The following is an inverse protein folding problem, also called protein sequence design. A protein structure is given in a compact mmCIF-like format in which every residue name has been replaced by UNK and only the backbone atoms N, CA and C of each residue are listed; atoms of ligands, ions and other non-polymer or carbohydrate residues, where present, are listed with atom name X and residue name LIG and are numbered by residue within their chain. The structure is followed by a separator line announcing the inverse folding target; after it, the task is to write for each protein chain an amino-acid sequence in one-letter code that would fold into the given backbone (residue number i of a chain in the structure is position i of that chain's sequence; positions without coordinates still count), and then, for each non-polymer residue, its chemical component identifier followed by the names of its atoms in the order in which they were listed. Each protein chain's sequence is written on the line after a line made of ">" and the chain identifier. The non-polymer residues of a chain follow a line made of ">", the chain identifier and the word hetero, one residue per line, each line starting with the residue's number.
data_IF_213845896882
#
_entry.id   IF_213845896882
#
_cell.length_a   1.000
_cell.length_b   1.000
_cell.length_c   1.000
_cell.angle_alpha   90.00
_cell.angle_beta   90.00
_cell.angle_gamma   90.00
#
_symmetry.space_group_name_H-M   'P 1'
#
loop_
_entity.id
_entity.type
_entity.pdbx_description
1 polymer ?
#
# COMPACT_ATOMS: atom_id res chain seq x y z
N UNK A 1 -22.10 -40.82 -26.12
CA UNK A 1 -22.10 -39.51 -26.46
C UNK A 1 -23.15 -38.57 -25.43
N UNK A 2 -22.26 -37.61 -24.98
CA UNK A 2 -22.45 -36.12 -24.82
C UNK A 2 -21.11 -35.74 -24.30
N UNK A 3 -20.47 -34.68 -25.40
CA UNK A 3 -19.45 -33.84 -24.74
C UNK A 3 -20.15 -33.03 -24.05
N UNK A 4 -20.13 -32.09 -22.66
CA UNK A 4 -20.33 -31.65 -21.90
C UNK A 4 -19.31 -30.00 -22.73
N UNK A 5 -20.36 -29.11 -23.22
CA UNK A 5 -19.83 -28.36 -23.65
C UNK A 5 -20.65 -26.88 -22.83
N UNK A 6 -19.68 -26.76 -21.94
CA UNK A 6 -20.08 -25.27 -21.25
C UNK A 6 -18.41 -25.08 -20.49
N UNK A 7 -17.81 -25.06 -20.69
CA UNK A 7 -17.02 -24.28 -20.18
C UNK A 7 -16.41 -22.93 -21.10
N UNK A 8 -17.02 -22.03 -21.49
CA UNK A 8 -16.64 -20.94 -22.22
C UNK A 8 -16.37 -20.24 -21.02
N UNK A 9 -14.88 -20.11 -20.71
CA UNK A 9 -14.00 -19.35 -20.04
C UNK A 9 -14.93 -17.54 -20.25
N UNK A 10 -15.36 -16.78 -19.59
CA UNK A 10 -15.38 -15.72 -20.06
C UNK A 10 -14.42 -14.63 -20.30
N UNK A 11 -14.06 -14.10 -21.09
CA UNK A 11 -12.97 -13.22 -21.66
C UNK A 11 -12.85 -12.46 -20.97
N UNK A 12 -11.12 -12.65 -20.19
CA UNK A 12 -10.66 -11.90 -19.66
C UNK A 12 -10.17 -10.82 -19.50
N UNK A 13 -10.89 -9.89 -19.28
CA UNK A 13 -10.65 -7.89 -19.12
C UNK A 13 -9.85 -7.36 -19.00
N UNK A 14 -8.88 -7.26 -19.90
CA UNK A 14 -7.36 -6.56 -18.95
C UNK A 14 -7.37 -5.18 -18.99
N UNK A 15 -8.62 -4.84 -18.13
CA UNK A 15 -8.71 -3.54 -17.69
C UNK A 15 -8.60 -3.29 -16.23
N UNK A 16 -8.08 -1.90 -15.81
CA UNK A 16 -8.05 -1.54 -14.97
C UNK A 16 -9.40 -1.31 -14.08
N UNK A 17 -10.03 -0.90 -14.30
CA UNK A 17 -11.86 -1.43 -14.06
C UNK A 17 -12.20 -2.48 -13.78
N UNK A 18 -11.94 -3.69 -14.56
CA UNK A 18 -12.32 -4.71 -14.60
C UNK A 18 -11.54 -5.76 -13.47
N UNK A 19 -10.41 -5.24 -13.08
CA UNK A 19 -10.06 -6.01 -11.53
C UNK A 19 -10.22 -5.38 -10.47
N UNK A 20 -10.32 -4.10 -10.58
CA UNK A 20 -10.79 -3.33 -9.70
C UNK A 20 -12.68 -3.99 -9.22
N UNK A 21 -13.55 -4.12 -10.30
CA UNK A 21 -14.48 -4.96 -9.76
C UNK A 21 -14.73 -5.69 -9.20
N UNK A 22 -13.42 -6.83 -9.63
CA UNK A 22 -13.42 -8.28 -8.45
C UNK A 22 -12.84 -7.83 -7.23
N UNK A 23 -12.34 -6.80 -6.74
CA UNK A 23 -12.15 -6.56 -5.67
C UNK A 23 -13.08 -5.77 -4.30
N UNK A 24 -14.40 -5.20 -5.18
CA UNK A 24 -15.22 -4.82 -4.66
C UNK A 24 -15.62 -5.33 -3.33
N UNK A 25 -16.28 -4.70 -1.83
CA UNK A 25 -16.08 -5.60 -1.11
C UNK A 25 -15.27 -6.56 -0.35
N UNK A 26 -14.22 -6.31 -0.87
CA UNK A 26 -12.86 -6.88 -0.23
C UNK A 26 -12.18 -6.43 0.16
N UNK A 27 -11.34 -6.79 1.65
CA UNK A 27 -10.72 -6.19 2.64
C UNK A 27 -9.34 -6.46 1.70
N UNK A 28 -8.30 -5.04 1.43
CA UNK A 28 -7.32 -4.36 0.74
C UNK A 28 -6.51 -4.09 1.54
N UNK A 29 -5.11 -4.07 0.97
CA UNK A 29 -4.03 -3.31 1.77
C UNK A 29 -4.25 -2.46 0.17
N UNK A 30 -3.72 -1.62 0.55
CA UNK A 30 -3.44 -0.49 -0.47
C UNK A 30 -1.68 0.63 0.11
N UNK A 31 -0.94 0.43 -0.51
CA UNK A 31 0.11 1.39 -0.46
C UNK A 31 0.32 2.58 -1.24
N UNK A 32 0.33 3.49 -0.90
CA UNK A 32 0.67 5.02 -1.56
C UNK A 32 1.95 5.34 -1.26
N UNK A 33 2.11 6.38 -2.59
CA UNK A 33 3.52 6.41 -3.18
C UNK A 33 4.26 7.45 -1.84
N UNK A 34 3.79 7.84 -0.92
CA UNK A 34 4.19 8.40 0.10
C UNK A 34 4.60 7.82 0.94
N UNK A 35 4.30 5.90 0.62
CA UNK A 35 4.79 4.68 1.67
C UNK A 35 4.12 4.90 2.99
N UNK A 36 3.04 5.10 3.22
CA UNK A 36 1.77 4.66 3.68
C UNK A 36 0.89 3.47 3.49
N UNK A 37 0.56 2.79 4.02
CA UNK A 37 -0.03 1.41 4.10
C UNK A 37 -1.31 1.24 4.90
N UNK A 38 -2.13 1.68 4.04
CA UNK A 38 -4.01 1.40 4.60
C UNK A 38 -4.34 -0.04 4.36
N UNK A 39 -5.19 -0.55 5.34
CA UNK A 39 -5.64 -1.60 5.40
C UNK A 39 -7.40 -1.38 5.43
N UNK A 40 -7.91 -1.76 4.38
CA UNK A 40 -9.46 -1.39 4.60
C UNK A 40 -10.31 -2.22 3.65
N UNK A 41 -12.09 -2.14 3.39
CA UNK A 41 -12.43 -2.90 2.90
C UNK A 41 -12.92 -1.63 2.05
N UNK A 42 -13.03 -2.33 0.62
CA UNK A 42 -13.42 -0.95 -0.68
C UNK A 42 -14.71 -1.11 -0.99
N UNK A 43 -15.32 0.33 -0.62
CA UNK A 43 -16.91 -0.13 -0.79
C UNK A 43 -16.86 0.90 -2.38
N UNK A 44 -15.96 1.58 -3.15
CA UNK A 44 -16.44 1.90 -3.92
C UNK A 44 -14.65 2.53 -4.84
N UNK A 45 -15.25 2.50 -6.02
CA UNK A 45 -13.62 3.15 -7.02
C UNK A 45 -14.29 3.77 -8.18
N UNK A 46 -13.52 4.17 -8.66
CA UNK A 46 -13.94 4.76 -10.23
C UNK A 46 -12.97 4.31 -11.42
N UNK A 47 -13.08 4.61 -12.65
CA UNK A 47 -11.99 4.20 -13.42
C UNK A 47 -10.97 5.05 -13.64
N UNK A 48 -10.83 6.36 -12.86
CA UNK A 48 -9.23 7.07 -12.51
C UNK A 48 -8.64 5.80 -11.47
N UNK A 49 -8.89 5.07 -10.50
CA UNK A 49 -8.30 4.17 -10.02
C UNK A 49 -8.48 5.37 -8.28
N UNK A 50 -9.68 6.52 -8.22
CA UNK A 50 -9.97 6.93 -6.89
C UNK A 50 -10.40 5.59 -5.58
N UNK A 51 -10.47 5.52 -4.56
CA UNK A 51 -10.81 4.11 -3.84
C UNK A 51 -11.63 4.99 -2.77
N UNK A 52 -12.72 4.59 -2.22
CA UNK A 52 -13.31 4.71 -1.19
C UNK A 52 -13.24 3.62 -0.10
N UNK A 53 -12.56 3.17 0.91
CA UNK A 53 -12.40 2.53 2.29
C UNK A 53 -13.21 2.42 3.29
N UNK A 54 -13.67 1.69 3.62
CA UNK A 54 -14.20 1.74 4.90
C UNK A 54 -13.46 0.94 6.08
N UNK A 55 -13.80 1.30 7.17
CA UNK A 55 -12.88 0.50 8.49
C UNK A 55 -11.63 0.44 8.11
N UNK A 56 -10.68 1.73 7.42
CA UNK A 56 -9.69 1.90 6.80
C UNK A 56 -8.93 1.86 8.30
N UNK A 57 -7.75 1.36 8.16
CA UNK A 57 -6.93 1.03 9.62
C UNK A 57 -5.05 1.65 8.10
N UNK A 58 -4.47 2.80 8.99
CA UNK A 58 -2.81 2.79 8.84
C UNK A 58 -1.78 2.39 9.29
N UNK A 59 -1.29 1.41 9.02
CA UNK A 59 -0.34 0.30 9.44
C UNK A 59 0.76 0.86 9.38
N UNK A 60 1.80 1.16 10.34
CA UNK A 60 3.18 1.60 9.91
C UNK A 60 4.23 0.23 10.98
N UNK A 61 5.03 0.25 10.04
CA UNK A 61 6.11 -0.71 10.79
C UNK A 61 7.75 0.33 10.54
N UNK A 62 8.17 -0.29 11.98
CA UNK A 62 9.59 0.46 12.07
C UNK A 62 10.44 -0.92 12.65
N UNK A 63 11.44 -0.62 12.07
CA UNK A 63 11.94 -2.19 12.42
C UNK A 63 11.83 -3.45 12.92
N UNK A 64 11.43 -4.11 13.98
CA UNK A 64 10.79 -4.98 14.18
C UNK A 64 8.91 -5.25 14.74
N UNK A 65 8.72 -3.78 15.06
CA UNK A 65 7.65 -3.27 15.54
C UNK A 65 6.37 -2.87 14.50
N UNK A 66 5.48 -2.81 14.71
CA UNK A 66 4.31 -2.54 13.86
C UNK A 66 3.21 -1.91 14.71
N UNK A 67 2.72 -0.88 14.14
CA UNK A 67 1.04 -0.38 15.17
C UNK A 67 -0.01 -0.12 13.97
N UNK A 68 -1.31 -0.20 14.46
CA UNK A 68 -2.66 0.44 13.97
C UNK A 68 -3.11 1.40 13.77
N UNK A 69 -3.27 2.24 13.18
CA UNK A 69 -3.94 3.57 13.32
C UNK A 69 -5.37 3.41 12.60
N UNK A 70 -6.38 3.68 13.52
CA UNK A 70 -8.08 3.72 13.19
C UNK A 70 -7.70 5.06 12.33
N UNK A 71 -8.79 4.80 10.76
CA UNK A 71 -9.18 6.18 10.25
C UNK A 71 -10.33 6.03 9.71
N UNK A 72 -11.34 4.92 9.20
CA UNK A 72 -12.55 4.63 9.63
C UNK A 72 -12.54 4.72 7.72
N UNK A 73 -13.24 5.66 7.39
CA UNK A 73 -13.83 6.31 6.30
C UNK A 73 -12.97 6.66 5.47
N UNK A 74 -11.82 6.21 4.33
CA UNK A 74 -11.30 6.65 3.98
C UNK A 74 -10.99 7.17 2.49
N UNK A 75 -10.78 8.39 1.72
CA UNK A 75 -10.72 8.60 0.15
C UNK A 75 -9.82 8.77 -0.19
N UNK A 76 -9.06 7.60 -1.16
CA UNK A 76 -7.72 7.90 -1.39
C UNK A 76 -7.91 8.46 -3.09
N UNK A 77 -7.04 9.14 -3.15
CA UNK A 77 -6.69 9.38 -4.90
C UNK A 77 -6.01 8.77 -5.99
N UNK A 78 -6.83 8.83 -7.08
CA UNK A 78 -6.14 7.62 -7.65
C UNK A 78 -4.77 7.51 -8.08
N UNK A 79 -4.20 8.95 -8.41
CA UNK A 79 -2.51 9.04 -8.62
C UNK A 79 -2.21 8.34 -7.85
N UNK A 80 -2.43 8.82 -5.86
CA UNK A 80 -1.81 8.25 -5.09
C UNK A 80 -1.91 6.78 -4.95
N UNK A 81 -2.47 6.19 -4.74
CA UNK A 81 -2.02 4.40 -5.12
C UNK A 81 -0.67 4.29 -5.37
N UNK A 82 -0.08 4.02 -5.26
CA UNK A 82 1.18 2.57 -5.77
C UNK A 82 0.58 1.38 -6.31
N UNK A 83 0.33 0.16 -5.67
CA UNK A 83 -0.26 -0.55 -5.22
C UNK A 83 -1.17 -1.22 -4.51
N UNK A 84 -2.10 -2.16 -5.07
CA UNK A 84 -3.16 -2.67 -3.90
C UNK A 84 -3.52 -3.80 -4.18
N UNK A 85 -3.69 -4.59 -2.96
CA UNK A 85 -3.73 -6.18 -3.13
C UNK A 85 -5.09 -6.67 -2.06
N UNK A 86 -5.57 -7.63 -2.64
CA UNK A 86 -6.47 -8.49 -1.80
C UNK A 86 -5.82 -8.98 -0.60
N UNK A 87 -6.34 -9.42 0.31
CA UNK A 87 -5.91 -9.63 2.20
C UNK A 87 -7.14 -11.08 1.81
N UNK A 88 -5.93 -11.97 2.32
CA UNK A 88 -6.38 -13.32 2.62
C UNK A 88 -6.60 -13.17 3.87
N UNK A 89 -8.41 -13.55 3.98
CA UNK A 89 -8.71 -13.34 5.58
C UNK A 89 -8.19 -14.37 6.47
N UNK A 90 -7.58 -15.32 5.86
CA UNK A 90 -7.61 -16.54 6.79
C UNK A 90 -6.35 -16.63 7.47
N UNK A 91 -5.33 -15.43 7.25
CA UNK A 91 -3.95 -15.04 7.15
C UNK A 91 -3.83 -13.86 7.56
N UNK A 92 -4.79 -13.37 7.48
CA UNK A 92 -4.81 -11.47 7.98
C UNK A 92 -4.00 -11.69 9.85
N UNK A 93 -4.90 -12.77 10.48
CA UNK A 93 -4.22 -12.48 12.03
C UNK A 93 -2.69 -13.04 12.09
N UNK A 94 -2.23 -13.43 11.02
CA UNK A 94 -0.74 -14.21 10.98
C UNK A 94 0.16 -12.68 10.84
N UNK A 95 0.85 -12.42 11.76
CA UNK A 95 1.69 -11.61 11.67
C UNK A 95 3.05 -12.22 11.37
N UNK A 96 3.83 -11.84 10.64
CA UNK A 96 5.07 -12.75 10.42
C UNK A 96 6.20 -11.93 10.98
N UNK A 97 6.99 -13.06 12.01
CA UNK A 97 8.27 -12.67 12.19
C UNK A 97 9.03 -11.88 11.40
N UNK A 98 9.67 -10.82 11.70
CA UNK A 98 10.20 -10.42 13.30
C UNK A 98 9.19 -9.30 13.97
N UNK A 99 8.17 -9.24 13.32
CA UNK A 99 7.22 -8.26 13.67
C UNK A 99 6.04 -8.70 15.13
N UNK A 100 6.09 -7.43 15.70
CA UNK A 100 5.23 -7.03 17.23
C UNK A 100 4.51 -6.20 17.26
N UNK A 101 3.39 -6.34 17.71
CA UNK A 101 2.20 -4.75 17.88
C UNK A 101 3.20 -4.36 18.71
N UNK A 102 3.15 -3.20 18.45
CA UNK A 102 3.79 -1.80 19.76
C UNK A 102 2.87 -0.44 19.53
N UNK A 103 2.92 0.28 20.96
CA UNK A 103 1.80 1.03 21.11
C UNK A 103 1.99 2.44 19.98
N UNK A 104 0.79 2.49 19.72
CA UNK A 104 0.63 3.97 17.96
C UNK A 104 1.82 4.67 18.52
N UNK A 105 1.97 5.85 19.60
CA UNK A 105 3.06 6.66 19.83
C UNK A 105 4.32 6.19 19.91
N UNK A 106 4.50 4.98 20.56
CA UNK A 106 6.13 4.65 20.28
C UNK A 106 6.20 4.36 18.73
N UNK A 107 5.53 3.65 18.40
CA UNK A 107 6.07 3.63 16.67
C UNK A 107 6.10 4.71 15.91
N UNK A 108 4.89 5.54 16.54
CA UNK A 108 5.31 7.11 15.09
C UNK A 108 6.31 7.32 15.36
N UNK A 109 6.97 7.48 16.55
CA UNK A 109 8.18 8.32 17.38
C UNK A 109 9.25 7.85 16.46
N UNK A 110 9.40 6.59 17.09
CA UNK A 110 10.61 5.83 16.18
C UNK A 110 10.68 6.12 14.64
N UNK A 111 9.35 5.78 13.91
CA UNK A 111 9.44 6.00 12.53
C UNK A 111 9.79 7.62 11.78
N UNK A 112 9.33 8.23 12.78
CA UNK A 112 9.53 10.16 12.90
C UNK A 112 11.26 10.31 12.93
N UNK A 113 11.85 9.32 13.75
CA UNK A 113 13.65 9.43 13.86
C UNK A 113 13.89 8.79 12.36
N UNK A 114 13.19 7.38 12.11
CA UNK A 114 14.01 7.14 10.99
C UNK A 114 13.61 7.77 9.55
N UNK A 115 12.74 8.22 9.58
CA UNK A 115 12.49 8.99 8.63
C UNK A 115 13.35 10.65 8.21
N UNK A 116 13.33 10.91 9.76
CA UNK A 116 14.50 12.25 9.72
C UNK A 116 16.23 11.75 9.18
N UNK A 117 16.25 10.84 9.68
CA UNK A 117 17.72 9.64 9.67
C UNK A 117 17.67 9.65 8.22
N UNK A 118 16.95 9.08 7.58
CA UNK A 118 16.95 8.82 6.28
C UNK A 118 17.08 9.90 5.00
N UNK A 119 16.18 11.11 5.29
CA UNK A 119 16.39 12.37 4.75
C UNK A 119 17.40 12.69 4.81
N UNK A 120 18.26 12.81 6.09
CA UNK A 120 19.82 13.50 5.92
C UNK A 120 20.72 12.82 5.03
N UNK A 121 20.21 11.36 5.48
CA UNK A 121 21.45 10.48 4.70
C UNK A 121 21.50 10.50 2.74
N UNK A 122 20.18 10.77 3.00
CA UNK A 122 19.74 10.80 0.73
C UNK A 122 19.78 12.07 0.51
N UNK A 123 19.93 12.83 1.51
CA UNK A 123 20.28 13.98 1.48
C UNK A 123 21.97 14.32 0.82
N UNK A 124 22.92 13.89 1.80
CA UNK A 124 24.17 13.44 1.83
C UNK A 124 24.70 12.92 0.52
N UNK A 125 23.72 11.34 0.65
CA UNK A 125 24.62 10.66 -1.01
C UNK A 125 24.49 11.16 -1.68
N UNK A 126 23.16 12.08 -1.98
CA UNK A 126 22.45 13.01 -3.37
C UNK A 126 23.41 13.99 -3.70
N UNK A 127 24.14 14.68 -2.73
CA UNK A 127 25.41 15.89 -3.11
C UNK A 127 26.54 15.32 -3.28
N UNK A 128 26.90 13.78 -2.91
CA UNK A 128 28.06 13.26 -3.02
C UNK A 128 28.30 13.05 -4.98
N UNK A 129 26.30 12.19 -4.86
CA UNK A 129 26.48 11.45 -6.50
C UNK A 129 26.49 12.86 -7.50
N UNK A 130 25.86 14.06 -7.13
CA UNK A 130 25.82 15.33 -7.97
C UNK A 130 27.37 15.73 -8.13
N UNK A 131 28.08 15.55 -7.30
CA UNK A 131 29.60 15.74 -7.51
C UNK A 131 30.72 14.87 -8.67
N UNK A 132 29.79 13.88 -8.88
CA UNK A 132 30.36 12.39 -9.73
C UNK A 132 29.79 12.38 -11.10
N UNK A 133 28.49 13.50 -11.24
CA UNK A 133 27.73 13.97 -12.90
C UNK A 133 26.66 13.32 -12.76
N UNK A 134 26.27 12.82 -11.35
CA UNK A 134 24.58 11.66 -11.42
C UNK A 134 23.59 12.82 -11.23
N UNK A 135 22.75 13.51 -12.12
CA UNK A 135 21.78 13.99 -11.95
C UNK A 135 20.82 12.96 -10.96
N UNK A 136 20.53 12.93 -9.61
CA UNK A 136 19.92 12.72 -9.26
C UNK A 136 17.72 12.72 -9.41
N UNK A 137 16.97 11.93 -10.68
CA UNK A 137 15.89 12.70 -10.66
C UNK A 137 15.10 12.63 -9.39
N UNK A 138 14.46 14.29 -9.30
CA UNK A 138 13.36 13.86 -8.92
C UNK A 138 12.09 12.86 -8.71
N UNK A 139 12.09 11.94 -8.42
CA UNK A 139 11.48 11.10 -7.81
C UNK A 139 11.15 11.51 -6.53
N UNK A 140 10.01 12.43 -6.75
CA UNK A 140 9.19 12.89 -5.43
C UNK A 140 8.65 11.37 -5.25
N UNK A 141 8.75 11.15 -3.77
CA UNK A 141 8.37 10.22 -3.47
C UNK A 141 9.35 9.06 -3.13
N UNK A 142 10.49 8.74 -2.13
CA UNK A 142 11.60 7.46 -2.34
C UNK A 142 10.73 6.35 -2.00
N UNK A 143 10.55 5.42 -3.20
CA UNK A 143 10.16 4.33 -3.17
C UNK A 143 11.10 3.69 -2.20
N UNK A 144 9.99 2.68 -1.01
CA UNK A 144 10.35 2.07 -0.10
C UNK A 144 11.07 2.30 1.41
#
# INVERSE_FOLDING_TARGET
>A
MQLDWTDEQQPQMFTTAAQLLDLTDKKLMVVLRDGRKLIGVLRSWDQFGNLVLQDTIERLFVHDLYADIERGLFLVRGENVLILGEIDLDKDDYIPEPYQLAPAEKVFELKKQQDQERKKTDKSKFKKLAELGFEGEHAGEVLF
#
